data_IF_953551394758
#
_entry.id   IF_953551394758
#
_cell.length_a   1.000
_cell.length_b   1.000
_cell.length_c   1.000
_cell.angle_alpha   90.00
_cell.angle_beta   90.00
_cell.angle_gamma   90.00
#
_symmetry.space_group_name_H-M   'P 1'
#
loop_
_entity.id
_entity.type
_entity.pdbx_description
1 polymer ?
#
# COMPACT_ATOMS: atom_id res chain seq x y z
N UNK A 1 -4.22 5.48 -9.45
CA UNK A 1 -3.63 5.37 -10.68
C UNK A 1 -4.63 5.67 -11.53
N UNK A 2 -5.88 4.53 -12.33
CA UNK A 2 -6.66 5.09 -13.07
C UNK A 2 -7.14 6.46 -13.01
N UNK A 3 -7.57 7.21 -12.25
CA UNK A 3 -7.60 8.99 -12.07
C UNK A 3 -6.95 9.63 -12.68
N UNK A 4 -5.90 9.31 -12.20
CA UNK A 4 -4.16 10.25 -13.21
C UNK A 4 -4.04 9.98 -14.76
N UNK A 5 -4.55 8.15 -15.00
CA UNK A 5 -4.41 8.36 -16.74
C UNK A 5 -5.53 8.54 -17.20
N UNK A 6 -6.75 8.83 -16.23
CA UNK A 6 -8.08 9.32 -17.41
C UNK A 6 -7.85 10.76 -17.23
N UNK A 7 -7.21 11.65 -16.36
CA UNK A 7 -7.29 13.23 -16.62
C UNK A 7 -6.07 13.72 -17.27
N UNK A 8 -5.11 12.58 -17.57
CA UNK A 8 -4.19 13.54 -18.25
C UNK A 8 -3.53 14.37 -18.48
N UNK A 9 -2.82 14.97 -17.53
CA UNK A 9 -2.39 15.93 -17.03
C UNK A 9 -0.94 15.60 -16.13
N UNK A 10 -0.37 14.30 -16.65
CA UNK A 10 0.53 13.83 -15.56
C UNK A 10 0.24 12.60 -15.14
N UNK A 11 1.27 12.00 -14.87
CA UNK A 11 1.43 10.54 -14.25
C UNK A 11 2.33 10.96 -13.08
N UNK A 12 2.14 10.75 -11.64
CA UNK A 12 3.12 10.84 -10.51
C UNK A 12 3.61 9.39 -10.46
N UNK A 13 4.39 9.52 -9.68
CA UNK A 13 5.05 7.97 -9.25
C UNK A 13 3.87 7.74 -7.83
N UNK A 14 3.69 6.29 -7.45
CA UNK A 14 2.91 6.16 -6.86
C UNK A 14 3.61 5.42 -5.54
N UNK A 15 3.36 6.22 -4.03
CA UNK A 15 3.71 5.69 -2.89
C UNK A 15 2.99 4.79 -2.19
N UNK A 16 3.15 3.72 -1.59
CA UNK A 16 1.89 3.07 -1.40
C UNK A 16 2.75 2.51 0.01
N UNK A 17 1.71 2.36 1.16
CA UNK A 17 2.47 2.47 2.48
C UNK A 17 1.46 1.17 3.33
N UNK A 18 1.91 0.27 3.80
CA UNK A 18 1.18 -0.86 4.76
C UNK A 18 1.56 -0.93 6.06
N UNK A 19 1.20 -1.28 7.33
CA UNK A 19 1.08 -1.13 8.32
C UNK A 19 2.44 -2.66 8.27
N UNK A 20 3.36 -2.62 8.83
CA UNK A 20 4.47 -4.09 8.85
C UNK A 20 3.69 -5.19 9.60
N UNK A 21 2.23 -5.19 10.14
CA UNK A 21 1.83 -6.47 10.77
C UNK A 21 0.67 -6.45 9.25
N UNK A 22 0.54 -6.25 8.68
CA UNK A 22 -0.48 -6.28 7.75
C UNK A 22 0.48 -5.89 6.19
N UNK A 23 1.17 -6.29 5.96
CA UNK A 23 2.27 -6.04 4.59
C UNK A 23 2.04 -6.54 3.40
N UNK A 24 0.82 -7.38 2.82
CA UNK A 24 1.19 -8.18 1.97
C UNK A 24 1.73 -7.96 0.59
N UNK A 25 1.53 -6.73 0.11
CA UNK A 25 1.82 -6.37 -1.21
C UNK A 25 3.60 -6.08 -0.68
N UNK A 26 3.98 -5.59 0.17
CA UNK A 26 5.89 -5.68 0.29
C UNK A 26 6.01 -7.01 0.68
N UNK A 27 5.23 -8.43 1.02
CA UNK A 27 5.72 -9.46 1.22
C UNK A 27 5.66 -10.43 0.14
N UNK A 28 4.68 -10.05 -0.59
CA UNK A 28 4.71 -11.00 -2.06
C UNK A 28 3.61 -12.26 -1.82
N UNK A 29 3.34 -12.32 -0.26
CA UNK A 29 2.07 -13.47 -0.01
C UNK A 29 1.24 -13.14 1.05
N UNK A 30 0.50 -13.59 1.20
CA UNK A 30 -1.13 -13.34 2.13
C UNK A 30 -0.99 -13.26 3.69
N UNK A 31 -1.09 -12.39 4.42
CA UNK A 31 -1.21 -12.91 6.04
C UNK A 31 -2.06 -12.83 6.47
N UNK A 32 -2.00 -14.53 6.77
CA UNK A 32 -3.37 -14.60 7.32
C UNK A 32 -3.97 -14.28 9.04
N UNK A 33 -3.07 -13.55 9.60
CA UNK A 33 -3.11 -12.83 10.83
C UNK A 33 -2.91 -11.61 11.14
N UNK A 34 -3.55 -10.51 9.83
CA UNK A 34 -2.76 -9.30 10.05
C UNK A 34 -3.22 -8.63 11.32
N UNK A 35 -2.20 -7.91 11.81
CA UNK A 35 -2.28 -6.91 13.27
C UNK A 35 -1.33 -5.52 12.95
N UNK A 36 -2.40 -4.47 13.44
CA UNK A 36 -1.79 -3.18 13.51
C UNK A 36 -3.32 -2.47 14.24
N UNK A 37 -2.36 -1.57 14.60
CA UNK A 37 -3.53 -0.40 15.45
C UNK A 37 -4.03 0.45 14.41
N UNK A 38 -3.65 0.73 13.05
CA UNK A 38 -4.00 1.25 11.84
C UNK A 38 -5.19 0.40 11.15
N UNK A 39 -6.16 0.24 11.94
CA UNK A 39 -7.61 -0.46 11.35
C UNK A 39 -7.75 -0.38 10.12
N UNK A 40 -7.78 1.16 9.69
CA UNK A 40 -8.61 0.39 8.56
C UNK A 40 -7.73 0.26 7.21
N UNK A 41 -6.20 -0.31 7.70
CA UNK A 41 -5.08 -0.50 6.65
C UNK A 41 -5.13 -2.56 6.74
N UNK A 42 -6.20 -2.97 8.02
CA UNK A 42 -5.70 -4.38 8.67
C UNK A 42 -6.29 -5.29 7.71
N UNK A 43 -5.66 -5.29 6.61
CA UNK A 43 -5.81 -6.20 5.14
C UNK A 43 -4.73 -7.40 5.13
N UNK A 44 -4.66 -7.90 5.22
CA UNK A 44 -4.00 -9.19 5.10
C UNK A 44 -3.78 -9.92 3.60
N UNK A 45 -5.31 -9.98 2.69
CA UNK A 45 -5.19 -10.25 1.28
C UNK A 45 -6.00 -9.37 0.83
N UNK A 46 -5.76 -8.43 0.14
CA UNK A 46 -6.38 -7.25 -0.98
C UNK A 46 -7.01 -7.93 -1.62
N UNK A 47 -8.29 -7.42 -1.91
CA UNK A 47 -9.02 -7.50 -3.01
C UNK A 47 -8.55 -7.67 -4.35
N UNK A 48 -7.95 -6.37 -4.40
CA UNK A 48 -7.30 -5.82 -5.33
C UNK A 48 -5.71 -6.01 -5.87
N UNK A 49 -4.98 -6.65 -5.31
CA UNK A 49 -3.86 -7.21 -5.48
C UNK A 49 -2.85 -7.09 -6.67
N UNK A 50 -3.39 -7.56 -7.38
CA UNK A 50 -3.09 -7.71 -8.97
C UNK A 50 -2.90 -6.06 -9.37
N UNK A 51 -3.59 -5.37 -9.32
CA UNK A 51 -3.69 -3.76 -9.72
C UNK A 51 -3.28 -3.01 -8.59
N UNK A 52 -3.08 -3.31 -8.07
CA UNK A 52 -2.05 -2.04 -7.29
C UNK A 52 -0.60 -2.69 -7.28
N UNK A 53 -0.02 -3.85 -7.61
CA UNK A 53 0.92 -4.23 -8.43
C UNK A 53 1.50 -3.46 -9.68
N UNK A 54 0.31 -3.71 -10.65
CA UNK A 54 0.33 -3.03 -11.87
C UNK A 54 0.69 -1.97 -11.97
N UNK A 55 -0.31 -0.90 -11.08
CA UNK A 55 -0.20 0.59 -10.88
C UNK A 55 1.24 1.08 -9.96
N UNK A 56 1.61 -0.03 -9.22
CA UNK A 56 3.21 0.40 -8.55
C UNK A 56 4.07 0.46 -9.63
N UNK A 57 4.00 -1.14 -10.65
CA UNK A 57 4.93 -0.92 -11.39
C UNK A 57 4.54 0.09 -12.79
N UNK A 58 3.80 0.36 -13.53
CA UNK A 58 3.51 1.41 -14.21
C UNK A 58 3.74 2.74 -13.95
N UNK A 59 3.75 2.99 -12.68
CA UNK A 59 3.75 4.52 -12.65
C UNK A 59 5.71 4.04 -11.55
N UNK A 60 6.51 3.88 -11.88
CA UNK A 60 7.72 2.83 -11.33
C UNK A 60 7.58 3.72 -10.37
N UNK A 61 6.91 3.36 -8.89
CA UNK A 61 6.06 3.78 -7.58
C UNK A 61 6.96 2.85 -6.91
N UNK A 62 6.65 2.96 -5.60
CA UNK A 62 7.21 2.00 -4.49
C UNK A 62 6.01 1.88 -3.49
N UNK A 63 5.95 0.42 -2.49
CA UNK A 63 5.41 -0.09 -1.75
C UNK A 63 6.16 -0.39 -0.44
N UNK A 64 6.03 0.26 0.82
CA UNK A 64 6.81 -0.11 2.03
C UNK A 64 6.00 -0.49 3.20
N UNK A 65 6.52 -0.91 4.12
CA UNK A 65 5.91 -1.43 5.50
C UNK A 65 6.39 -0.43 6.40
N UNK A 66 5.91 -0.30 6.82
CA UNK A 66 5.60 0.95 8.18
C UNK A 66 5.35 0.23 9.43
N UNK A 67 5.80 0.63 10.81
CA UNK A 67 5.83 -0.15 12.35
C UNK A 67 4.73 0.71 12.37
N UNK A 68 3.85 0.17 13.32
CA UNK A 68 2.69 1.37 13.98
C UNK A 68 3.65 2.19 15.06
N UNK A 69 4.82 1.92 15.64
CA UNK A 69 5.26 3.38 16.31
C UNK A 69 5.24 4.61 15.09
N UNK A 70 5.94 4.19 13.90
CA UNK A 70 6.26 5.01 13.35
C UNK A 70 4.67 6.07 12.47
N UNK A 71 3.93 5.24 12.53
CA UNK A 71 2.29 5.24 11.64
C UNK A 71 2.05 6.29 12.93
N UNK A 72 2.08 6.01 14.34
CA UNK A 72 1.38 7.03 15.49
C UNK A 72 2.55 8.40 15.31
N UNK A 73 3.57 8.25 15.14
CA UNK A 73 4.77 9.50 15.47
C UNK A 73 4.56 10.19 14.09
N UNK A 74 4.00 9.65 12.93
CA UNK A 74 3.53 10.54 11.65
C UNK A 74 2.13 11.44 12.30
N UNK A 75 1.23 10.62 12.73
CA UNK A 75 0.25 11.56 12.83
C UNK A 75 -0.03 12.37 13.70
N UNK A 76 1.22 12.74 14.64
CA UNK A 76 1.10 13.50 15.91
C UNK A 76 1.42 14.94 15.14
#
# INVERSE_FOLDING_TARGET
WLGYQQYGRGLPRLLGGQAAGAAPLVHGRVIERPETLATAIRIGNPARWQQALQALDASGGIVTAVTDAAILAAWR
#
